data_IF_690263837803
#
_entry.id   IF_690263837803
#
_cell.length_a   1.000
_cell.length_b   1.000
_cell.length_c   1.000
_cell.angle_alpha   90.00
_cell.angle_beta   90.00
_cell.angle_gamma   90.00
#
_symmetry.space_group_name_H-M   'P 1'
#
loop_
_entity.id
_entity.type
_entity.pdbx_description
1 polymer ?
#
# COMPACT_ATOMS: atom_id res chain seq x y z
N UNK A 1 -25.55 19.40 32.89
CA UNK A 1 -25.62 18.85 31.14
C UNK A 1 -24.22 19.07 30.78
N UNK A 2 -23.18 19.46 30.93
CA UNK A 2 -22.00 19.95 30.04
C UNK A 2 -21.25 18.54 30.37
N UNK A 3 -20.94 18.17 31.46
CA UNK A 3 -19.98 17.04 32.00
C UNK A 3 -20.52 15.73 31.01
N UNK A 4 -21.21 15.25 30.62
CA UNK A 4 -22.09 13.82 30.57
C UNK A 4 -21.32 14.29 28.86
N UNK A 5 -21.72 15.00 28.30
CA UNK A 5 -21.15 15.22 26.46
C UNK A 5 -19.47 15.21 26.30
N UNK A 6 -18.62 15.36 27.96
CA UNK A 6 -17.08 15.28 27.42
C UNK A 6 -17.09 13.74 27.87
N UNK A 7 -17.99 12.77 28.15
CA UNK A 7 -17.47 11.53 28.66
C UNK A 7 -17.86 10.70 26.78
N UNK A 8 -19.15 10.88 26.44
CA UNK A 8 -19.24 9.90 25.04
C UNK A 8 -18.58 10.51 23.80
N UNK A 9 -17.86 11.91 23.69
CA UNK A 9 -16.54 12.02 23.06
C UNK A 9 -15.03 11.28 23.14
N UNK A 10 -15.14 10.39 24.13
CA UNK A 10 -13.73 9.72 24.22
C UNK A 10 -14.18 7.82 23.53
N UNK A 11 -14.88 8.00 22.63
CA UNK A 11 -14.80 6.65 21.62
C UNK A 11 -13.50 6.90 21.02
N UNK A 12 -12.12 6.69 22.02
CA UNK A 12 -11.17 6.29 21.35
C UNK A 12 -11.13 6.56 20.20
N UNK A 13 -9.93 7.19 19.53
CA UNK A 13 -9.50 7.13 18.63
C UNK A 13 -8.03 6.07 18.48
N UNK A 14 -8.81 4.43 18.71
CA UNK A 14 -7.74 3.88 19.08
C UNK A 14 -6.54 3.17 17.70
N UNK A 15 -5.88 4.37 17.38
CA UNK A 15 -4.69 3.95 16.34
C UNK A 15 -4.16 2.73 16.76
N UNK A 16 -4.41 1.91 15.62
CA UNK A 16 -3.58 0.47 15.87
C UNK A 16 -2.33 0.57 16.02
N UNK A 17 -1.95 -0.09 17.19
CA UNK A 17 -0.79 -0.74 17.56
C UNK A 17 -0.11 1.08 18.00
N UNK A 18 -0.73 1.59 18.71
CA UNK A 18 -0.10 2.67 19.97
C UNK A 18 -0.51 2.25 21.22
N UNK A 19 0.21 2.56 21.59
CA UNK A 19 0.11 2.73 23.36
C UNK A 19 0.70 3.74 24.42
N UNK A 20 -0.21 4.30 24.98
CA UNK A 20 0.02 5.91 25.55
C UNK A 20 0.70 6.69 24.43
N UNK A 21 -0.02 7.05 23.78
CA UNK A 21 0.05 8.11 22.31
C UNK A 21 1.70 7.53 21.78
N UNK A 22 2.33 6.44 22.01
CA UNK A 22 3.85 5.94 21.20
C UNK A 22 3.42 4.84 20.28
N UNK A 23 3.80 4.60 19.25
CA UNK A 23 3.80 3.51 18.30
C UNK A 23 4.70 2.30 19.11
N UNK A 24 4.07 1.10 19.33
CA UNK A 24 4.32 -0.55 19.98
C UNK A 24 4.26 -0.68 18.70
N UNK A 25 5.78 -0.93 18.26
CA UNK A 25 6.70 -1.72 17.18
C UNK A 25 6.48 -3.23 17.40
N UNK A 26 6.49 -3.51 18.92
CA UNK A 26 7.01 -5.06 19.26
C UNK A 26 5.51 -5.73 18.85
N UNK A 27 4.16 -5.36 19.23
CA UNK A 27 2.79 -5.77 18.61
C UNK A 27 2.64 -5.59 17.47
N UNK A 28 3.28 -4.45 16.77
CA UNK A 28 2.91 -4.44 14.97
C UNK A 28 3.83 -5.59 14.62
N UNK A 29 4.94 -5.86 15.16
CA UNK A 29 6.02 -6.80 14.67
C UNK A 29 5.31 -8.03 14.84
N UNK A 30 4.86 -8.29 15.84
CA UNK A 30 4.00 -9.92 16.19
C UNK A 30 2.63 -10.17 15.13
N UNK A 31 1.89 -9.24 15.05
CA UNK A 31 0.48 -9.17 14.16
C UNK A 31 0.58 -8.71 12.97
N UNK A 32 1.65 -8.18 12.69
CA UNK A 32 1.95 -7.75 10.62
C UNK A 32 2.93 -8.38 10.34
N UNK A 33 4.45 -7.51 10.47
CA UNK A 33 5.62 -7.85 9.84
C UNK A 33 6.28 -9.36 10.05
N UNK A 34 5.88 -9.95 11.08
CA UNK A 34 6.59 -11.49 11.22
C UNK A 34 5.94 -12.16 10.46
N UNK A 35 4.44 -11.87 10.03
CA UNK A 35 3.86 -12.96 9.53
C UNK A 35 4.41 -13.21 7.66
N UNK A 36 4.19 -14.89 8.32
CA UNK A 36 4.85 -15.48 6.79
C UNK A 36 4.65 -14.80 5.53
N UNK A 37 3.04 -14.37 5.45
CA UNK A 37 2.53 -13.84 4.49
C UNK A 37 3.17 -12.32 4.22
N UNK A 38 3.14 -11.46 5.15
CA UNK A 38 3.45 -10.39 5.14
C UNK A 38 5.05 -10.27 4.73
N UNK A 39 6.11 -11.63 5.45
CA UNK A 39 7.72 -11.75 4.74
C UNK A 39 7.26 -11.80 3.57
N UNK A 40 6.87 -12.66 2.89
CA UNK A 40 6.68 -13.26 1.50
C UNK A 40 6.25 -12.32 0.25
N UNK A 41 5.79 -10.85 0.83
CA UNK A 41 5.13 -9.79 -0.05
C UNK A 41 6.03 -9.52 0.12
N UNK A 42 6.86 -8.68 0.95
CA UNK A 42 7.98 -8.02 1.01
C UNK A 42 9.31 -8.53 0.19
N UNK A 43 9.75 -10.03 0.32
CA UNK A 43 10.56 -11.01 -0.46
C UNK A 43 10.00 -10.59 -2.17
N UNK A 44 8.54 -10.58 -2.47
CA UNK A 44 8.62 -10.39 -3.67
C UNK A 44 8.82 -9.19 -4.31
N UNK A 45 8.09 -8.07 -3.40
CA UNK A 45 8.43 -6.61 -4.03
C UNK A 45 10.36 -6.31 -4.08
N UNK A 46 10.95 -6.79 -3.27
CA UNK A 46 12.69 -6.66 -3.66
C UNK A 46 12.89 -7.36 -4.53
N UNK A 47 12.50 -8.57 -5.08
CA UNK A 47 13.26 -9.30 -5.87
C UNK A 47 12.71 -8.28 -7.18
N UNK A 48 11.29 -7.97 -7.34
CA UNK A 48 11.12 -7.59 -8.44
C UNK A 48 11.88 -6.23 -8.66
N UNK A 49 11.77 -5.10 -7.50
CA UNK A 49 12.75 -3.79 -7.44
C UNK A 49 14.38 -4.58 -7.81
N UNK A 50 14.97 -5.37 -7.46
CA UNK A 50 16.82 -5.96 -7.76
C UNK A 50 16.54 -6.23 -9.57
N UNK A 51 15.63 -6.35 -10.23
CA UNK A 51 15.59 -7.44 -10.97
C UNK A 51 15.53 -6.03 -11.95
N UNK A 52 14.31 -4.91 -12.18
CA UNK A 52 14.28 -3.46 -12.46
C UNK A 52 15.82 -2.81 -12.20
N UNK A 53 15.92 -2.79 -11.30
CA UNK A 53 18.01 -2.22 -10.90
C UNK A 53 18.85 -2.98 -11.97
N UNK A 54 18.49 -4.50 -11.97
CA UNK A 54 19.66 -5.01 -12.69
C UNK A 54 19.57 -4.62 -14.17
N UNK A 55 18.25 -4.86 -14.84
CA UNK A 55 18.09 -4.12 -15.99
C UNK A 55 18.46 -2.63 -16.39
N UNK A 56 18.91 -2.22 -15.48
CA UNK A 56 18.66 -0.84 -15.58
C UNK A 56 17.66 0.35 -15.97
N UNK A 57 16.61 -0.09 -15.55
CA UNK A 57 15.34 0.61 -15.62
C UNK A 57 14.57 1.29 -14.25
N UNK A 58 15.11 0.56 -13.19
CA UNK A 58 15.20 1.39 -11.71
C UNK A 58 15.82 1.80 -11.08
N UNK A 59 16.91 2.81 -10.23
CA UNK A 59 17.84 3.31 -9.21
C UNK A 59 17.34 3.37 -7.91
N UNK A 60 17.82 3.21 -7.00
CA UNK A 60 17.42 3.79 -5.74
C UNK A 60 17.36 5.17 -5.97
N UNK A 61 16.08 5.62 -5.26
CA UNK A 61 15.90 7.39 -5.02
C UNK A 61 15.63 7.76 -5.77
N UNK A 62 15.33 7.38 -7.22
CA UNK A 62 14.40 7.51 -8.60
C UNK A 62 12.83 7.91 -8.65
N UNK A 63 12.33 7.93 -7.30
CA UNK A 63 11.26 8.70 -7.28
C UNK A 63 9.78 7.88 -7.68
N UNK A 64 10.11 6.84 -8.55
CA UNK A 64 9.02 5.76 -9.63
C UNK A 64 8.44 4.89 -9.02
N UNK A 65 7.03 4.37 -8.81
CA UNK A 65 6.25 3.45 -7.92
C UNK A 65 6.48 2.13 -9.09
N UNK A 66 6.65 0.78 -8.31
CA UNK A 66 6.54 0.09 -9.51
C UNK A 66 4.83 -0.41 -8.98
N UNK A 67 4.56 -0.30 -10.91
CA UNK A 67 2.79 -0.62 -11.60
C UNK A 67 2.71 -1.77 -12.33
N UNK A 68 1.46 -2.10 -12.14
CA UNK A 68 1.24 -3.50 -12.93
C UNK A 68 0.71 -2.79 -13.98
N UNK A 69 1.08 -3.61 -15.41
CA UNK A 69 0.30 -2.80 -16.69
C UNK A 69 -0.96 -3.40 -16.75
N UNK A 70 -1.35 -4.40 -15.99
CA UNK A 70 -2.65 -5.33 -15.94
C UNK A 70 -2.58 -5.96 -14.45
N UNK A 71 -3.92 -4.79 -13.56
CA UNK A 71 -4.01 -5.09 -12.12
C UNK A 71 -4.51 -6.98 -12.06
N UNK A 72 -4.23 -7.28 -11.18
CA UNK A 72 -4.48 -8.58 -10.67
C UNK A 72 -6.03 -9.02 -11.15
N UNK A 73 -6.72 -8.16 -10.18
CA UNK A 73 -8.16 -7.94 -10.52
C UNK A 73 -8.65 -7.82 -12.03
N UNK A 74 -7.77 -7.88 -12.81
CA UNK A 74 -8.13 -8.11 -14.16
C UNK A 74 -7.38 -8.79 -14.97
N UNK A 75 -6.88 -10.31 -14.51
CA UNK A 75 -6.23 -10.77 -14.49
C UNK A 75 -4.50 -10.77 -15.13
N UNK A 76 -3.94 -9.75 -14.51
CA UNK A 76 -2.99 -9.36 -14.87
C UNK A 76 -2.06 -10.46 -13.61
N UNK A 77 -1.10 -10.66 -14.07
CA UNK A 77 0.16 -11.60 -13.52
C UNK A 77 1.69 -10.88 -12.14
N UNK A 78 2.08 -11.33 -11.75
CA UNK A 78 3.55 -11.11 -10.86
C UNK A 78 4.77 -10.86 -11.74
N UNK A 79 4.58 -11.14 -13.04
CA UNK A 79 5.88 -11.23 -13.77
C UNK A 79 6.34 -9.92 -13.70
N UNK A 80 7.41 -9.69 -14.08
CA UNK A 80 8.33 -8.45 -15.00
C UNK A 80 8.25 -7.60 -15.62
N UNK A 81 7.77 -8.88 -16.81
CA UNK A 81 7.21 -8.25 -18.10
C UNK A 81 5.72 -7.27 -17.90
N UNK A 82 4.98 -7.25 -16.66
CA UNK A 82 3.70 -6.75 -16.25
C UNK A 82 3.71 -5.88 -15.57
N UNK A 83 5.15 -5.70 -15.10
CA UNK A 83 5.74 -4.61 -14.12
C UNK A 83 5.95 -3.33 -15.10
N UNK A 84 5.83 -2.11 -14.87
CA UNK A 84 5.73 -0.48 -15.62
C UNK A 84 6.22 -0.10 -14.29
N UNK A 85 7.05 0.92 -14.44
CA UNK A 85 7.46 2.48 -13.63
C UNK A 85 6.80 3.40 -13.80
N UNK A 86 6.08 4.29 -13.07
CA UNK A 86 5.05 5.23 -13.05
C UNK A 86 5.52 6.52 -12.07
N UNK A 87 5.27 7.48 -12.39
CA UNK A 87 5.38 8.41 -11.02
C UNK A 87 4.08 8.03 -9.95
N UNK A 88 4.27 8.25 -8.73
CA UNK A 88 3.86 8.10 -7.66
C UNK A 88 2.16 8.74 -7.81
N UNK A 89 1.88 9.82 -8.54
CA UNK A 89 0.54 10.34 -8.89
C UNK A 89 -0.09 9.96 -10.13
N UNK A 90 0.53 9.18 -10.55
CA UNK A 90 -0.08 8.03 -11.79
C UNK A 90 -0.69 6.79 -10.90
N UNK A 91 0.55 5.99 -10.24
CA UNK A 91 0.28 4.54 -9.52
C UNK A 91 -0.64 4.80 -8.66
N UNK A 92 -0.52 5.53 -7.60
CA UNK A 92 -1.45 5.87 -6.72
C UNK A 92 -2.95 6.50 -7.02
N UNK A 93 -3.39 6.56 -8.36
CA UNK A 93 -4.89 7.45 -8.85
C UNK A 93 -5.18 6.34 -9.90
N UNK A 94 -6.15 5.28 -9.39
CA UNK A 94 -7.10 5.09 -9.89
C UNK A 94 -8.35 4.65 -9.47
N UNK A 95 -9.15 4.71 -10.23
CA UNK A 95 -10.93 4.56 -10.13
C UNK A 95 -11.62 3.59 -9.46
N UNK A 96 -12.21 3.64 -8.03
CA UNK A 96 -12.67 3.00 -7.88
C UNK A 96 -14.02 3.11 -7.64
N UNK A 97 -14.66 1.71 -7.42
CA UNK A 97 -16.21 1.50 -6.58
C UNK A 97 -16.05 1.70 -5.43
N UNK A 98 -17.54 2.48 -4.92
CA UNK A 98 -17.53 2.89 -3.06
C UNK A 98 -17.81 1.50 -2.59
N UNK A 99 -17.25 0.50 -2.90
CA UNK A 99 -17.15 -0.84 -1.71
C UNK A 99 -15.79 -0.80 -1.87
N UNK A 100 -14.78 0.06 -2.56
CA UNK A 100 -13.12 0.04 -2.44
C UNK A 100 -12.98 -1.06 -4.05
N UNK A 101 -13.70 -1.21 -4.49
CA UNK A 101 -13.01 -2.74 -5.66
C UNK A 101 -12.94 -1.40 -6.59
N UNK A 102 -11.27 -2.09 -7.42
CA UNK A 102 -11.30 -1.40 -8.46
C UNK A 102 -12.11 -1.06 -9.57
N UNK A 103 -12.46 -0.31 -9.85
CA UNK A 103 -13.34 0.38 -11.15
C UNK A 103 -12.90 -0.23 -12.17
N UNK A 104 -11.16 1.03 -12.06
CA UNK A 104 -10.67 0.92 -13.49
C UNK A 104 -9.25 1.24 -13.25
N UNK A 105 -8.29 0.82 -14.22
CA UNK A 105 -6.54 1.05 -14.22
C UNK A 105 -6.28 2.55 -14.02
N UNK A 106 -7.20 3.22 -14.62
CA UNK A 106 -7.23 5.00 -15.30
C UNK A 106 -7.87 5.55 -14.01
N UNK A 107 -7.15 6.80 -13.63
CA UNK A 107 -8.09 7.86 -13.05
C UNK A 107 -9.34 8.38 -13.77
N UNK A 108 -10.46 9.26 -12.94
CA UNK A 108 -11.42 10.14 -13.36
C UNK A 108 -10.62 10.76 -14.11
N UNK A 109 -9.20 11.70 -13.55
CA UNK A 109 -8.67 12.80 -14.43
C UNK A 109 -7.91 12.43 -15.61
N UNK A 110 -7.76 11.66 -16.42
CA UNK A 110 -6.78 11.07 -16.85
C UNK A 110 -8.01 10.51 -18.55
N UNK A 111 -9.59 10.62 -18.22
CA UNK A 111 -10.61 10.17 -19.11
C UNK A 111 -10.63 11.55 -19.55
#
# INVERSE_FOLDING_TARGET
MSEKLHEETKKEFKMPYMTNGRRDYKRQNENVDSKPAARKHRAHGVKVQRALEAEGRASKGDGLDNGHKRAYSKGGSADLKNIKLQSPSTNRSFSRNADSSMKSERSKKGK
#
